data_IF_229180410637
#
_entry.id   IF_229180410637
#
_cell.length_a   1.000
_cell.length_b   1.000
_cell.length_c   1.000
_cell.angle_alpha   90.00
_cell.angle_beta   90.00
_cell.angle_gamma   90.00
#
_symmetry.space_group_name_H-M   'P 1'
#
loop_
_entity.id
_entity.type
_entity.pdbx_description
1 polymer ?
#
# COMPACT_ATOMS: atom_id res chain seq x y z
N UNK A 1 42.60 18.21 -19.44
CA UNK A 1 41.34 18.70 -19.32
C UNK A 1 40.48 17.84 -18.65
N UNK A 2 40.16 17.65 -17.57
CA UNK A 2 39.24 16.85 -16.70
C UNK A 2 38.04 17.29 -16.84
N UNK A 3 36.86 16.43 -18.17
CA UNK A 3 35.66 16.73 -17.64
C UNK A 3 35.22 15.68 -16.73
N UNK A 4 35.01 16.28 -15.57
CA UNK A 4 34.41 15.75 -14.19
C UNK A 4 33.05 14.54 -14.97
N UNK A 5 33.48 13.81 -14.01
CA UNK A 5 32.19 12.28 -14.52
C UNK A 5 31.22 12.42 -13.06
N UNK A 6 30.24 13.35 -13.19
CA UNK A 6 29.29 13.54 -12.05
C UNK A 6 28.36 11.64 -12.06
N UNK A 7 28.18 11.58 -10.69
CA UNK A 7 28.09 10.05 -10.27
C UNK A 7 26.24 9.57 -10.88
N UNK A 8 26.16 8.90 -11.96
CA UNK A 8 25.28 8.22 -12.25
C UNK A 8 24.01 7.63 -11.13
N UNK A 9 23.36 8.39 -10.97
CA UNK A 9 22.00 8.09 -9.81
C UNK A 9 20.81 7.94 -10.44
N UNK A 10 21.01 6.38 -11.65
CA UNK A 10 19.61 6.47 -12.21
C UNK A 10 19.21 4.63 -12.11
N UNK A 11 19.39 4.29 -11.16
CA UNK A 11 18.50 2.89 -10.83
C UNK A 11 17.46 2.70 -9.60
N UNK A 12 17.87 3.77 -9.06
CA UNK A 12 17.15 3.92 -7.51
C UNK A 12 15.46 4.43 -7.58
N UNK A 13 15.90 5.62 -8.52
CA UNK A 13 14.32 6.57 -8.85
C UNK A 13 13.38 5.36 -9.83
N UNK A 14 14.39 5.23 -10.84
CA UNK A 14 13.42 3.78 -11.91
C UNK A 14 12.56 2.81 -10.47
N UNK A 15 13.37 2.11 -9.71
CA UNK A 15 12.83 1.00 -8.59
C UNK A 15 11.50 2.13 -8.06
N UNK A 16 11.80 2.93 -7.27
CA UNK A 16 10.81 3.82 -6.32
C UNK A 16 9.68 3.78 -7.39
N UNK A 17 9.77 4.32 -8.33
CA UNK A 17 8.91 4.88 -9.24
C UNK A 17 7.97 3.32 -9.71
N UNK A 18 8.53 2.31 -9.66
CA UNK A 18 7.97 0.50 -10.31
C UNK A 18 7.68 0.31 -8.84
N UNK A 19 8.07 0.66 -7.94
CA UNK A 19 6.71 0.21 -6.50
C UNK A 19 5.86 0.92 -6.52
N UNK A 20 5.77 2.30 -6.04
CA UNK A 20 5.00 3.37 -6.52
C UNK A 20 3.44 2.85 -7.20
N UNK A 21 3.67 2.60 -8.83
CA UNK A 21 3.31 1.85 -9.54
C UNK A 21 2.18 0.59 -9.32
N UNK A 22 3.23 -0.37 -8.54
CA UNK A 22 2.66 -1.68 -8.16
C UNK A 22 2.10 -1.34 -6.68
N UNK A 23 2.48 -0.66 -5.62
CA UNK A 23 1.95 -0.41 -4.71
C UNK A 23 0.02 -0.13 -4.85
N UNK A 24 0.33 1.04 -6.13
CA UNK A 24 -1.17 1.68 -6.13
C UNK A 24 -2.00 0.80 -7.04
N UNK A 25 -1.79 0.08 -8.16
CA UNK A 25 -2.17 -1.68 -8.63
C UNK A 25 -2.73 -2.13 -7.56
N UNK A 26 -1.89 -2.75 -6.83
CA UNK A 26 -2.62 -3.99 -5.71
C UNK A 26 -3.41 -3.27 -5.09
N UNK A 27 -3.54 -2.09 -4.58
CA UNK A 27 -4.24 -1.39 -3.99
C UNK A 27 -5.54 -0.82 -4.48
N UNK A 28 -5.34 -0.44 -5.82
CA UNK A 28 -6.72 -0.20 -6.68
C UNK A 28 -7.73 -1.87 -6.81
N UNK A 29 -6.83 -3.01 -7.08
CA UNK A 29 -7.78 -4.28 -7.00
C UNK A 29 -8.52 -4.73 -6.05
N UNK A 30 -7.60 -4.42 -4.81
CA UNK A 30 -8.35 -4.76 -3.38
C UNK A 30 -9.34 -3.51 -3.45
N UNK A 31 -9.84 -2.47 -3.76
CA UNK A 31 -10.55 -1.44 -3.54
C UNK A 31 -11.89 -2.16 -4.86
N UNK A 32 -11.37 -2.68 -5.61
CA UNK A 32 -12.70 -3.46 -7.22
C UNK A 32 -12.86 -4.35 -6.79
N UNK A 33 -12.26 -5.28 -5.49
CA UNK A 33 -13.12 -6.71 -4.98
C UNK A 33 -14.36 -6.13 -4.52
N UNK A 34 -13.62 -5.01 -2.98
CA UNK A 34 -14.96 -4.75 -2.41
C UNK A 34 -16.27 -3.70 -2.88
N UNK A 35 -15.99 -3.10 -4.07
CA UNK A 35 -16.95 -2.19 -4.69
C UNK A 35 -18.04 -2.78 -5.42
N UNK A 36 -17.95 -4.02 -5.03
CA UNK A 36 -18.96 -5.08 -5.30
C UNK A 36 -20.06 -5.05 -4.43
N UNK A 37 -19.83 -5.54 -3.10
CA UNK A 37 -20.66 -5.28 -2.17
C UNK A 37 -21.32 -4.07 -1.51
N UNK A 38 -22.00 -3.72 -1.07
CA UNK A 38 -22.83 -3.14 -0.61
C UNK A 38 -22.40 -2.71 0.96
N UNK A 39 -22.27 -1.86 1.44
CA UNK A 39 -22.00 -0.77 3.08
C UNK A 39 -22.43 -2.44 4.01
N UNK A 40 -23.87 -2.48 4.29
CA UNK A 40 -24.25 -3.68 4.90
C UNK A 40 -23.44 -5.25 4.77
N UNK A 41 -23.22 -5.49 3.48
CA UNK A 41 -22.64 -6.72 3.17
C UNK A 41 -20.88 -7.01 3.26
N UNK A 42 -20.25 -5.78 3.47
CA UNK A 42 -19.36 -5.29 4.36
C UNK A 42 -19.28 -5.28 5.45
N UNK A 43 -20.12 -5.73 6.55
CA UNK A 43 -20.39 -5.60 7.54
C UNK A 43 -20.23 -7.24 8.10
N UNK A 44 -20.82 -8.21 7.34
CA UNK A 44 -20.95 -9.77 7.76
C UNK A 44 -20.20 -10.57 8.70
N UNK A 45 -20.43 -11.12 9.45
CA UNK A 45 -19.20 -12.70 9.89
C UNK A 45 -19.98 -13.33 9.59
N UNK A 46 -19.88 -14.40 8.84
CA UNK A 46 -20.63 -15.32 8.84
C UNK A 46 -20.41 -16.82 9.65
N UNK A 47 -19.15 -16.95 9.79
CA UNK A 47 -18.67 -18.00 10.92
C UNK A 47 -17.00 -17.21 11.51
N UNK A 48 -16.84 -17.69 12.72
CA UNK A 48 -15.66 -17.02 13.41
C UNK A 48 -14.31 -16.63 12.70
N UNK A 49 -13.73 -17.79 11.42
CA UNK A 49 -12.94 -17.72 10.79
C UNK A 49 -12.76 -16.85 9.64
N UNK A 50 -14.17 -15.72 9.28
CA UNK A 50 -14.34 -15.01 8.58
C UNK A 50 -14.00 -13.94 9.24
N UNK A 51 -13.00 -12.87 9.01
CA UNK A 51 -13.00 -11.36 9.09
C UNK A 51 -14.12 -10.64 8.53
N UNK A 52 -14.89 -9.46 8.61
CA UNK A 52 -15.65 -8.16 7.83
C UNK A 52 -14.36 -8.18 6.13
N UNK A 53 -15.40 -7.99 5.60
CA UNK A 53 -14.66 -7.05 4.33
C UNK A 53 -13.94 -5.66 4.48
N UNK A 54 -14.59 -5.01 5.56
CA UNK A 54 -14.22 -3.51 5.94
C UNK A 54 -13.31 -3.93 6.95
N UNK A 55 -13.01 -4.65 7.82
CA UNK A 55 -11.83 -5.35 8.50
C UNK A 55 -10.93 -5.85 7.75
N UNK A 56 -11.14 -6.11 6.63
CA UNK A 56 -10.13 -6.52 5.64
C UNK A 56 -8.63 -4.95 5.01
N UNK A 57 -9.94 -4.33 4.53
CA UNK A 57 -9.17 -3.11 3.82
C UNK A 57 -8.94 -2.27 5.06
N UNK A 58 -9.30 -2.18 6.34
CA UNK A 58 -8.50 -1.31 7.19
C UNK A 58 -7.27 -2.20 7.86
N UNK A 59 -7.40 -3.59 7.87
CA UNK A 59 -6.07 -4.11 8.37
C UNK A 59 -4.81 -3.95 7.50
N UNK A 60 -5.14 -4.43 5.96
CA UNK A 60 -3.87 -3.94 5.26
C UNK A 60 -3.61 -2.61 5.16
N UNK A 61 -4.15 -1.69 5.57
CA UNK A 61 -4.23 -0.15 5.75
C UNK A 61 -3.06 -0.20 6.72
N UNK A 62 -3.65 -0.78 8.25
CA UNK A 62 -2.78 -0.57 9.44
C UNK A 62 -1.36 -1.54 9.22
N UNK A 63 -1.41 -2.22 8.26
CA UNK A 63 -0.33 -3.13 8.14
C UNK A 63 1.35 -1.58 8.28
N UNK A 64 0.74 -0.99 6.57
CA UNK A 64 1.39 -0.02 5.81
C UNK A 64 1.97 0.94 6.96
N UNK A 65 0.83 1.58 7.45
CA UNK A 65 1.08 2.74 8.73
C UNK A 65 1.82 2.01 10.08
N UNK A 66 1.84 0.90 10.02
CA UNK A 66 2.18 0.27 11.42
C UNK A 66 3.58 -0.18 11.15
N UNK A 67 4.28 -0.87 10.28
CA UNK A 67 5.61 -1.19 9.40
C UNK A 67 6.00 -0.77 8.91
N UNK A 68 5.77 0.56 7.90
CA UNK A 68 6.53 1.32 7.24
C UNK A 68 6.20 2.43 7.28
N UNK A 69 5.21 3.48 7.87
CA UNK A 69 5.37 4.89 8.12
C UNK A 69 5.40 5.10 9.65
N UNK A 70 5.60 4.19 10.40
CA UNK A 70 5.57 4.97 11.66
C UNK A 70 7.03 5.07 12.17
N UNK A 71 7.76 3.54 11.58
CA UNK A 71 9.18 3.45 12.02
C UNK A 71 10.25 4.61 10.69
N UNK A 72 9.84 5.00 9.41
CA UNK A 72 10.23 5.43 8.46
C UNK A 72 10.39 7.03 7.64
N UNK A 73 8.39 7.34 8.38
CA UNK A 73 8.26 8.50 8.03
C UNK A 73 8.46 9.91 8.84
N UNK A 74 8.69 10.75 8.76
CA UNK A 74 9.47 11.70 9.93
C UNK A 74 7.99 12.48 10.20
N UNK A 75 7.55 12.94 11.17
CA UNK A 75 6.44 13.19 11.49
C UNK A 75 5.08 12.91 11.72
N UNK A 76 5.12 11.07 11.16
CA UNK A 76 4.17 9.81 11.34
C UNK A 76 4.02 9.76 13.46
N UNK A 77 3.00 9.93 13.48
CA UNK A 77 2.69 9.57 14.88
C UNK A 77 2.36 8.30 15.07
#
# INVERSE_FOLDING_TARGET
>A
MPTDSAPRRRPETDRRAALSVRFKAVRAQTEAIAERLSAEDQQVQSMPDVSLTKWHLAHVTWFFETFVLKPHATGYA
#
